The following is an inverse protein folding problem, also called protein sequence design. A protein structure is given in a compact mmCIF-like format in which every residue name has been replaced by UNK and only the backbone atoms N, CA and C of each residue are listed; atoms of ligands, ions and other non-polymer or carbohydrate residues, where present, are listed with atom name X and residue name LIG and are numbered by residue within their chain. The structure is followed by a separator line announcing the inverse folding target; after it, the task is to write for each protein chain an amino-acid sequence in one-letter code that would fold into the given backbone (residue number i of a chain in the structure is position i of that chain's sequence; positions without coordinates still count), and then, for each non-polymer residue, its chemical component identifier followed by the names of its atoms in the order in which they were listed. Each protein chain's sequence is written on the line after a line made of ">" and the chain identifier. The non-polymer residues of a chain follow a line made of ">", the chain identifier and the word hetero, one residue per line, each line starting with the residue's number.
data_IF_805257262658
#
_entry.id   IF_805257262658
#
_cell.length_a   1.000
_cell.length_b   1.000
_cell.length_c   1.000
_cell.angle_alpha   90.00
_cell.angle_beta   90.00
_cell.angle_gamma   90.00
#
_symmetry.space_group_name_H-M   'P 1'
#
loop_
_entity.id
_entity.type
_entity.pdbx_description
1 polymer ?
#
# COMPACT_ATOMS: atom_id res chain seq x y z
N UNK A 1 0.39 -6.61 28.68
CA UNK A 1 -0.30 -5.40 27.94
C UNK A 1 0.81 -4.18 27.87
N UNK A 2 1.45 -3.91 26.92
CA UNK A 2 2.39 -2.42 26.89
C UNK A 2 1.01 -1.24 26.64
N UNK A 3 1.12 -0.77 27.64
CA UNK A 3 0.02 0.27 28.19
C UNK A 3 0.67 1.41 26.82
N UNK A 4 -0.02 1.77 25.84
CA UNK A 4 0.06 2.86 24.88
C UNK A 4 -0.07 4.00 25.32
N UNK A 5 1.15 4.78 26.10
CA UNK A 5 1.20 5.68 27.07
C UNK A 5 1.09 6.85 26.04
N UNK A 6 -0.08 7.36 25.35
CA UNK A 6 0.26 8.56 24.20
C UNK A 6 -0.94 9.21 24.51
N UNK A 7 -1.06 10.47 25.45
CA UNK A 7 -1.60 11.34 25.59
C UNK A 7 -0.63 12.77 25.11
N UNK A 8 -2.07 13.48 24.86
CA UNK A 8 -1.10 15.65 24.71
C UNK A 8 -2.46 16.10 24.34
N UNK A 9 -2.34 17.10 25.59
CA UNK A 9 -2.92 18.09 25.24
C UNK A 9 -2.61 19.38 24.27
N UNK A 10 -3.47 19.63 23.38
CA UNK A 10 -3.33 20.92 22.59
C UNK A 10 -4.13 22.07 23.63
N UNK A 11 -3.46 23.18 23.50
CA UNK A 11 -4.48 24.33 24.27
C UNK A 11 -4.94 24.72 23.26
N UNK A 12 -6.40 25.25 22.96
CA UNK A 12 -6.81 26.39 22.20
C UNK A 12 -6.54 27.57 22.38
N UNK A 13 -6.43 28.51 21.92
CA UNK A 13 -6.48 30.13 21.81
C UNK A 13 -7.76 30.49 21.86
N UNK A 14 -8.63 30.54 22.89
CA UNK A 14 -10.21 31.28 22.59
C UNK A 14 -10.97 29.74 22.59
N UNK A 15 -10.46 28.63 22.78
CA UNK A 15 -11.48 27.47 22.22
C UNK A 15 -10.99 26.28 23.13
N UNK A 16 -11.76 25.28 23.70
CA UNK A 16 -11.58 24.29 24.52
C UNK A 16 -10.79 23.44 24.02
N UNK A 17 -10.02 23.03 25.21
CA UNK A 17 -8.24 22.09 24.95
C UNK A 17 -9.10 20.89 23.79
N UNK A 18 -8.01 20.35 23.25
CA UNK A 18 -8.16 18.28 22.67
C UNK A 18 -7.28 18.12 22.85
N UNK A 19 -7.81 16.89 23.12
CA UNK A 19 -6.89 15.72 24.23
C UNK A 19 -6.41 15.00 23.10
N UNK A 20 -5.49 14.67 22.57
CA UNK A 20 -5.48 13.79 21.76
C UNK A 20 -5.04 11.99 22.78
N UNK A 21 -5.22 10.72 22.68
CA UNK A 21 -5.71 9.94 23.08
C UNK A 21 -5.46 8.43 22.70
N UNK A 22 -4.82 7.53 23.20
CA UNK A 22 -5.77 6.13 22.08
C UNK A 22 -7.23 6.23 22.06
N UNK A 23 -7.70 5.55 21.09
CA UNK A 23 -9.05 5.15 21.01
C UNK A 23 -9.23 3.84 21.82
N UNK A 24 -10.96 4.12 22.20
CA UNK A 24 -11.17 3.47 23.20
C UNK A 24 -12.23 2.44 22.18
N UNK A 25 -13.36 0.94 22.55
CA UNK A 25 -14.60 0.97 22.08
C UNK A 25 -15.69 1.40 21.82
N UNK A 26 -15.74 2.32 22.90
CA UNK A 26 -16.83 3.38 23.09
C UNK A 26 -16.84 4.50 21.80
N UNK A 27 -15.22 4.86 21.70
CA UNK A 27 -15.15 6.06 20.63
C UNK A 27 -15.78 5.64 19.34
N UNK A 28 -15.68 4.07 18.67
CA UNK A 28 -16.21 3.78 17.25
C UNK A 28 -16.82 3.91 16.89
N UNK A 29 -18.40 4.17 17.73
CA UNK A 29 -19.35 5.28 16.60
C UNK A 29 -19.02 6.25 15.73
N UNK A 30 -18.39 6.88 17.12
CA UNK A 30 -18.38 8.40 16.61
C UNK A 30 -17.07 8.64 15.83
N UNK A 31 -15.87 7.92 15.42
CA UNK A 31 -15.34 7.63 14.33
C UNK A 31 -15.74 6.92 13.19
N UNK A 32 -16.37 6.11 13.50
CA UNK A 32 -17.43 6.34 12.04
C UNK A 32 -18.35 7.47 11.91
N UNK A 33 -18.78 8.22 12.17
CA UNK A 33 -19.28 9.05 11.97
C UNK A 33 -18.32 10.23 10.76
N UNK A 34 -17.74 10.59 12.00
CA UNK A 34 -16.34 11.60 11.57
C UNK A 34 -15.72 10.89 10.05
N UNK A 35 -15.64 9.67 9.84
CA UNK A 35 -15.15 9.42 8.28
C UNK A 35 -16.25 9.63 7.40
N UNK A 36 -18.05 9.68 7.87
CA UNK A 36 -18.60 9.95 6.63
C UNK A 36 -18.89 11.49 6.34
N UNK A 37 -18.78 11.98 7.62
CA UNK A 37 -18.96 13.40 7.35
C UNK A 37 -17.81 13.67 6.73
N UNK A 38 -16.25 13.65 6.73
CA UNK A 38 -15.57 14.09 6.18
C UNK A 38 -15.48 13.47 4.81
N UNK A 39 -15.44 11.98 4.69
CA UNK A 39 -15.67 11.58 3.13
C UNK A 39 -16.53 11.02 2.46
N UNK A 40 -17.52 11.10 3.45
CA UNK A 40 -19.01 10.84 2.42
C UNK A 40 -19.34 9.26 3.41
N UNK A 41 -20.81 8.72 2.77
CA UNK A 41 -20.56 7.03 3.18
C UNK A 41 -19.88 6.25 2.05
N UNK A 42 -19.45 6.37 1.21
CA UNK A 42 -18.86 5.48 0.35
C UNK A 42 -17.60 4.91 0.76
N UNK A 43 -16.93 5.71 1.77
CA UNK A 43 -15.46 5.36 2.40
C UNK A 43 -15.14 3.80 2.55
N UNK A 44 -14.02 3.43 1.79
CA UNK A 44 -14.17 2.26 1.17
C UNK A 44 -12.97 1.12 2.16
N UNK A 45 -12.65 1.89 3.36
CA UNK A 45 -11.29 1.14 3.81
C UNK A 45 -12.05 0.52 5.25
N UNK A 46 -12.30 -0.94 4.71
CA UNK A 46 -12.47 -1.73 5.79
C UNK A 46 -12.34 -2.03 7.03
N UNK A 47 -11.00 -1.34 7.61
CA UNK A 47 -10.76 -1.23 9.03
C UNK A 47 -11.94 0.18 9.82
N UNK A 48 -11.97 0.68 9.06
CA UNK A 48 -12.96 1.72 9.28
C UNK A 48 -14.74 1.52 9.20
N UNK A 49 -14.44 0.90 8.66
CA UNK A 49 -16.36 0.30 8.05
C UNK A 49 -16.90 -0.39 9.20
N UNK A 50 -16.04 -1.71 8.75
CA UNK A 50 -16.16 -2.95 9.19
C UNK A 50 -16.27 -3.21 10.92
N UNK A 51 -17.37 -3.32 12.01
CA UNK A 51 -16.85 -3.35 13.21
C UNK A 51 -16.51 -3.89 13.44
N UNK A 52 -16.40 -5.64 13.06
CA UNK A 52 -15.24 -6.32 13.95
C UNK A 52 -13.74 -5.63 13.87
N UNK A 53 -13.73 -5.85 12.33
CA UNK A 53 -12.19 -5.47 12.59
C UNK A 53 -11.90 -4.12 13.46
N UNK A 54 -12.82 -2.88 13.38
CA UNK A 54 -12.59 -2.27 13.84
C UNK A 54 -12.40 -2.66 15.33
N UNK A 55 -12.93 -2.91 15.82
CA UNK A 55 -13.25 -3.59 17.67
C UNK A 55 -11.46 -4.16 17.99
N UNK A 56 -11.25 -5.13 16.87
CA UNK A 56 -9.98 -5.54 17.03
C UNK A 56 -8.67 -4.61 16.78
N UNK A 57 -9.07 -4.16 15.95
CA UNK A 57 -7.78 -2.95 15.75
C UNK A 57 -7.68 -1.90 16.73
N UNK A 58 -8.84 -1.52 17.77
CA UNK A 58 -8.96 -1.13 18.29
C UNK A 58 -8.19 -1.53 19.84
N UNK A 59 -8.78 -2.72 20.39
CA UNK A 59 -8.09 -3.73 21.16
C UNK A 59 -6.77 -4.22 21.27
N UNK A 60 -6.30 -4.79 19.95
CA UNK A 60 -5.16 -5.01 19.57
C UNK A 60 -3.75 -4.00 19.69
N UNK A 61 -2.49 -4.54 20.35
CA UNK A 61 -1.28 -4.27 20.45
C UNK A 61 -0.41 -3.81 18.99
N UNK A 62 -1.02 -4.32 17.94
CA UNK A 62 -0.78 -4.47 16.13
C UNK A 62 -0.90 -3.38 15.76
N UNK A 63 -2.07 -2.34 16.23
CA UNK A 63 -2.53 -1.19 15.64
C UNK A 63 -1.78 0.03 16.65
N UNK A 64 -1.94 1.22 15.86
CA UNK A 64 -2.05 2.59 16.68
C UNK A 64 -3.26 3.07 16.44
N UNK A 65 -4.42 3.58 17.16
CA UNK A 65 -5.45 4.02 16.77
C UNK A 65 -5.71 4.77 17.62
N UNK A 66 -5.03 6.41 17.48
CA UNK A 66 -5.49 7.70 18.00
C UNK A 66 -6.56 8.61 18.23
N UNK A 67 -7.37 8.94 19.16
CA UNK A 67 -8.71 9.95 18.98
C UNK A 67 -8.07 11.34 18.97
N UNK A 68 -8.65 12.56 18.73
CA UNK A 68 -8.48 13.51 19.16
C UNK A 68 -9.53 13.52 19.63
N UNK A 69 -9.58 14.26 21.11
CA UNK A 69 -11.27 14.54 21.48
C UNK A 69 -11.17 16.14 22.06
N UNK A 70 -12.61 16.80 21.68
CA UNK A 70 -12.74 17.59 22.65
C UNK A 70 -14.28 17.87 22.85
N UNK A 71 -14.23 18.37 24.59
CA UNK A 71 -15.47 18.31 24.92
C UNK A 71 -16.40 17.16 24.90
N UNK A 72 -15.54 15.92 25.26
CA UNK A 72 -16.43 14.40 24.90
C UNK A 72 -16.71 14.17 23.35
N UNK A 73 -16.38 14.94 22.26
CA UNK A 73 -16.41 14.59 20.96
C UNK A 73 -15.45 14.09 20.17
N UNK A 74 -14.81 13.03 19.76
CA UNK A 74 -14.20 12.79 18.97
C UNK A 74 -14.13 13.61 17.69
N UNK A 75 -12.98 14.92 17.36
CA UNK A 75 -12.96 15.70 16.27
C UNK A 75 -11.87 15.13 15.42
N UNK A 76 -10.64 14.33 15.71
CA UNK A 76 -9.90 13.56 15.05
C UNK A 76 -9.73 12.49 15.24
N UNK A 77 -9.35 11.53 14.00
CA UNK A 77 -9.13 10.50 14.27
C UNK A 77 -8.10 9.61 13.44
N UNK A 78 -6.75 8.71 13.88
CA UNK A 78 -5.54 8.11 13.20
C UNK A 78 -5.29 6.75 13.33
N UNK A 79 -5.36 6.17 12.49
CA UNK A 79 -5.04 4.73 12.63
C UNK A 79 -4.08 4.25 12.12
N UNK A 80 -2.88 3.68 12.17
CA UNK A 80 -2.08 2.57 11.82
C UNK A 80 -1.44 1.14 12.21
N UNK A 81 -0.99 0.19 11.33
CA UNK A 81 -1.29 -0.98 11.61
C UNK A 81 0.57 -1.65 11.56
N UNK A 82 0.95 -2.40 12.28
CA UNK A 82 2.72 -2.36 12.02
C UNK A 82 2.29 -3.96 12.60
N UNK A 83 3.68 -4.42 11.42
CA UNK A 83 4.06 -5.76 11.26
C UNK A 83 5.26 -6.13 12.14
N UNK A 84 5.24 -6.06 12.82
CA UNK A 84 6.37 -6.48 13.79
C UNK A 84 7.49 -7.56 13.12
N UNK A 85 7.09 -8.46 12.23
CA UNK A 85 7.82 -9.17 11.47
C UNK A 85 8.68 -8.92 10.41
N UNK A 86 7.74 -8.12 9.94
CA UNK A 86 8.91 -7.04 8.94
C UNK A 86 9.47 -6.00 9.36
N UNK A 87 9.16 -5.19 10.40
CA UNK A 87 9.37 -3.68 11.15
C UNK A 87 8.58 -3.09 10.39
N UNK A 88 8.02 -3.16 9.75
CA UNK A 88 7.02 -2.13 9.15
C UNK A 88 5.62 -1.39 9.94
N UNK A 89 5.24 -0.32 9.43
CA UNK A 89 3.81 0.36 9.47
C UNK A 89 3.45 0.94 8.23
N UNK A 90 2.07 0.90 8.35
CA UNK A 90 1.35 1.33 7.32
C UNK A 90 0.01 1.95 8.22
N UNK A 91 0.33 3.43 7.48
CA UNK A 91 -0.78 4.22 8.15
C UNK A 91 -2.07 4.21 7.15
N UNK A 92 -3.20 3.76 7.33
CA UNK A 92 -4.18 3.39 7.18
C UNK A 92 -5.40 4.66 6.53
N UNK A 93 -5.37 5.46 7.63
CA UNK A 93 -6.07 6.54 7.27
C UNK A 93 -5.91 7.66 8.56
N UNK A 94 -6.46 8.87 8.61
CA UNK A 94 -6.39 10.28 9.28
C UNK A 94 -7.47 10.75 9.06
N UNK A 95 -8.69 11.61 10.06
CA UNK A 95 -9.66 12.13 9.53
C UNK A 95 -9.54 13.70 11.02
N UNK A 96 -9.77 14.59 10.32
CA UNK A 96 -9.57 15.54 10.70
C UNK A 96 -11.36 16.72 11.03
N UNK A 97 -12.16 17.05 11.91
CA UNK A 97 -13.23 17.82 11.65
C UNK A 97 -13.00 18.84 11.02
N UNK A 98 -13.68 19.10 10.12
CA UNK A 98 -13.69 20.69 9.10
C UNK A 98 -13.29 21.98 9.97
N UNK A 99 -14.17 21.79 11.24
CA UNK A 99 -14.38 23.06 12.68
C UNK A 99 -12.71 22.71 13.01
N UNK A 100 -11.78 22.03 12.94
CA UNK A 100 -10.73 21.87 13.90
C UNK A 100 -9.21 21.50 12.73
N UNK A 101 -9.27 21.57 11.70
CA UNK A 101 -8.26 21.91 10.82
C UNK A 101 -7.29 22.45 10.86
N UNK A 102 -7.44 23.74 11.24
CA UNK A 102 -5.64 24.44 11.25
C UNK A 102 -5.62 24.42 12.59
N UNK A 103 -5.68 23.03 13.69
CA UNK A 103 -4.82 23.10 14.83
C UNK A 103 -3.92 21.81 14.51
N UNK A 104 -3.44 21.84 13.73
CA UNK A 104 -2.60 20.96 13.08
C UNK A 104 -2.25 19.94 13.88
N UNK A 105 -3.86 18.94 13.72
CA UNK A 105 -4.26 17.80 14.95
C UNK A 105 -3.99 16.97 14.33
N UNK A 106 -3.97 17.07 12.60
CA UNK A 106 -3.24 15.16 11.91
C UNK A 106 -1.77 15.09 11.81
N UNK A 107 -0.90 16.09 12.24
CA UNK A 107 0.48 16.44 11.89
C UNK A 107 0.57 16.06 13.42
N UNK A 108 0.38 16.66 14.79
CA UNK A 108 0.41 15.76 15.67
C UNK A 108 0.12 14.85 16.33
N UNK A 109 -1.12 14.04 15.78
CA UNK A 109 -1.48 12.56 15.94
C UNK A 109 -0.59 11.61 14.67
N UNK A 110 -0.06 11.98 13.87
CA UNK A 110 0.95 11.33 13.10
C UNK A 110 2.40 10.96 13.52
N UNK A 111 2.83 12.51 14.06
CA UNK A 111 4.11 13.04 14.70
C UNK A 111 3.78 11.80 16.06
N UNK A 112 3.18 12.24 16.47
CA UNK A 112 3.38 10.94 18.02
C UNK A 112 3.35 9.60 17.58
N UNK A 113 2.58 9.11 16.94
CA UNK A 113 2.49 7.82 16.76
C UNK A 113 3.76 7.70 15.81
N UNK A 114 4.74 8.38 14.92
CA UNK A 114 5.57 8.00 14.59
C UNK A 114 6.71 7.54 15.19
N UNK A 115 6.91 9.18 16.14
CA UNK A 115 8.34 9.29 16.91
C UNK A 115 7.86 7.70 18.20
N UNK A 116 6.80 7.57 18.43
CA UNK A 116 6.65 6.13 19.34
C UNK A 116 7.39 5.21 18.52
N UNK A 117 6.87 4.69 17.41
CA UNK A 117 6.71 3.04 16.81
C UNK A 117 8.63 2.88 16.09
N UNK A 118 8.91 4.71 16.06
CA UNK A 118 10.54 4.46 15.16
C UNK A 118 10.96 4.75 16.27
N UNK A 119 11.34 5.43 16.99
CA UNK A 119 12.32 6.05 17.76
C UNK A 119 12.16 5.38 19.68
N UNK A 120 10.76 5.98 20.30
CA UNK A 120 11.07 5.67 21.56
C UNK A 120 10.87 4.24 22.06
N UNK A 121 10.54 3.25 20.97
CA UNK A 121 9.88 1.86 21.09
C UNK A 121 10.88 1.00 20.11
N UNK A 122 11.37 1.79 19.23
CA UNK A 122 11.76 1.09 18.01
C UNK A 122 11.16 -0.13 17.32
N UNK A 123 9.90 -0.09 17.13
CA UNK A 123 9.18 -1.34 17.01
C UNK A 123 9.40 -1.78 15.75
N UNK A 124 8.77 -0.70 14.79
CA UNK A 124 9.18 -0.45 13.09
C UNK A 124 10.66 0.17 12.42
N UNK A 125 10.89 0.01 11.61
CA UNK A 125 12.05 0.67 10.74
C UNK A 125 11.69 1.66 9.87
N UNK A 126 10.32 1.20 8.85
CA UNK A 126 9.76 1.79 8.02
C UNK A 126 8.02 1.68 8.43
N UNK A 127 8.56 3.16 7.64
CA UNK A 127 6.12 3.73 8.07
C UNK A 127 5.88 4.12 6.88
N UNK A 128 4.93 3.75 5.87
CA UNK A 128 4.20 3.71 4.54
C UNK A 128 2.60 4.16 4.62
N UNK A 129 2.43 5.38 3.52
CA UNK A 129 1.09 5.80 3.49
C UNK A 129 0.63 5.64 2.44
N UNK A 130 -0.94 5.72 1.73
CA UNK A 130 -1.07 6.30 0.44
C UNK A 130 -1.59 7.28 0.52
N UNK A 131 -1.78 8.43 -0.14
CA UNK A 131 -2.28 9.74 0.05
C UNK A 131 -3.12 9.77 -1.24
N UNK A 132 -4.45 9.94 -1.37
CA UNK A 132 -5.32 10.54 -2.35
C UNK A 132 -4.94 11.83 -3.22
N UNK A 133 -5.07 11.96 -4.35
CA UNK A 133 -4.50 13.13 -4.86
C UNK A 133 -6.17 14.26 -5.52
N UNK A 134 -7.00 14.32 -4.65
CA UNK A 134 -7.75 14.98 -4.80
C UNK A 134 -7.63 16.18 -3.84
N UNK A 135 -6.39 16.42 -3.30
CA UNK A 135 -6.36 17.56 -2.36
C UNK A 135 -4.68 17.34 -2.66
N UNK A 136 -4.16 18.58 -2.46
CA UNK A 136 -2.43 18.77 -1.66
C UNK A 136 -2.16 18.31 -0.78
N UNK A 137 -3.32 18.38 0.52
CA UNK A 137 -2.91 18.35 1.80
C UNK A 137 -2.32 17.48 2.51
N UNK A 138 -2.99 15.85 2.11
CA UNK A 138 -1.89 14.46 2.51
C UNK A 138 -0.76 14.54 2.26
N UNK A 139 -0.09 15.33 1.30
CA UNK A 139 0.77 14.74 0.73
C UNK A 139 1.92 15.88 1.21
N UNK A 140 1.27 17.10 1.54
CA UNK A 140 2.29 17.95 2.39
C UNK A 140 2.63 17.61 3.47
N UNK A 141 1.25 17.04 4.20
CA UNK A 141 1.43 16.42 5.37
C UNK A 141 2.52 15.16 5.33
N UNK A 142 2.68 14.21 4.89
CA UNK A 142 3.57 13.13 5.01
C UNK A 142 5.00 14.01 4.52
N UNK A 143 5.16 14.93 3.74
CA UNK A 143 6.53 15.65 3.74
C UNK A 143 7.08 16.73 4.60
N UNK A 144 6.07 17.01 5.33
CA UNK A 144 5.77 17.63 6.84
C UNK A 144 6.71 16.94 8.05
N UNK A 145 6.68 15.51 7.37
CA UNK A 145 6.74 14.44 8.66
C UNK A 145 8.07 14.06 8.24
N UNK A 146 8.68 14.07 7.14
CA UNK A 146 9.91 13.69 6.93
C UNK A 146 9.74 12.57 5.85
N UNK A 147 8.28 11.93 5.40
CA UNK A 147 8.20 10.72 3.96
C UNK A 147 8.86 11.34 3.18
N UNK A 148 9.25 10.48 2.09
CA UNK A 148 9.72 10.83 0.95
C UNK A 148 8.96 10.08 -0.22
N UNK A 149 9.06 10.58 -1.31
CA UNK A 149 7.89 10.15 -2.56
C UNK A 149 8.28 9.02 -2.94
N UNK A 150 7.81 8.05 -3.28
CA UNK A 150 7.47 6.77 -3.83
C UNK A 150 7.13 6.03 -5.21
N UNK A 151 6.02 6.87 -5.37
CA UNK A 151 5.68 6.73 -6.54
C UNK A 151 4.18 6.96 -6.92
N UNK A 152 3.50 6.49 -7.65
CA UNK A 152 2.04 6.65 -8.02
C UNK A 152 1.10 5.83 -8.74
N UNK A 153 0.02 5.45 -8.37
CA UNK A 153 -1.09 4.68 -8.67
C UNK A 153 -2.20 5.36 -9.50
N UNK A 154 -2.08 5.33 -10.86
CA UNK A 154 -3.56 6.09 -11.67
C UNK A 154 -4.93 5.14 -11.42
N UNK A 155 -5.91 5.26 -11.18
CA UNK A 155 -7.03 4.89 -11.17
C UNK A 155 -7.12 3.99 -9.99
N UNK A 156 -6.07 3.59 -9.15
CA UNK A 156 -6.60 2.48 -8.52
C UNK A 156 -7.41 2.30 -7.66
N UNK A 157 -8.10 2.87 -7.23
CA UNK A 157 -9.94 3.14 -6.66
C UNK A 157 -10.78 3.52 -7.74
N UNK A 158 -11.89 2.56 -7.60
CA UNK A 158 -13.11 3.44 -8.59
C UNK A 158 -14.65 3.45 -7.34
N UNK A 159 -14.63 4.64 -6.60
CA UNK A 159 -15.93 4.12 -5.88
C UNK A 159 -17.03 5.29 -6.29
N UNK A 160 -16.83 6.31 -6.52
CA UNK A 160 -17.53 7.49 -7.92
C UNK A 160 -17.34 7.98 -9.15
N UNK A 161 -15.74 8.06 -8.85
CA UNK A 161 -15.10 8.51 -10.30
C UNK A 161 -13.74 7.45 -9.45
N UNK A 162 -12.55 7.80 -10.87
CA UNK A 162 -11.30 7.25 -10.58
C UNK A 162 -10.45 8.19 -9.57
N UNK A 163 -9.97 7.42 -9.05
CA UNK A 163 -9.35 7.87 -7.53
C UNK A 163 -7.62 7.22 -8.18
N UNK A 164 -6.83 8.48 -8.08
CA UNK A 164 -5.16 8.33 -8.20
C UNK A 164 -4.62 8.73 -7.07
N UNK A 165 -3.88 7.58 -6.54
CA UNK A 165 -3.28 7.95 -5.00
C UNK A 165 -1.65 7.93 -5.44
N UNK A 166 -0.93 8.62 -4.46
CA UNK A 166 0.18 8.44 -4.31
C UNK A 166 1.06 7.59 -2.92
N UNK A 167 1.96 6.60 -3.64
CA UNK A 167 3.05 6.12 -2.25
C UNK A 167 4.20 7.10 -1.77
N UNK A 168 4.13 7.15 -0.26
CA UNK A 168 4.93 7.34 0.45
C UNK A 168 5.55 7.06 2.00
N UNK A 169 6.86 7.18 2.13
CA UNK A 169 7.31 6.31 3.17
C UNK A 169 8.57 6.83 3.83
N UNK A 170 8.31 6.86 5.21
CA UNK A 170 9.66 7.55 5.90
C UNK A 170 10.57 6.29 6.85
N UNK A 171 11.76 6.28 6.57
CA UNK A 171 12.52 5.30 6.57
C UNK A 171 13.29 5.86 7.61
N UNK A 172 14.02 5.25 8.64
CA UNK A 172 14.63 5.23 10.11
C UNK A 172 15.49 4.99 9.26
N UNK A 173 16.65 5.65 10.22
CA UNK A 173 18.68 5.44 9.49
C UNK A 173 18.88 3.72 9.28
N UNK A 174 18.40 3.08 10.80
CA UNK A 174 18.77 1.64 10.77
C UNK A 174 18.39 0.95 9.90
N UNK A 175 16.89 1.41 9.05
CA UNK A 175 16.42 0.69 7.92
C UNK A 175 17.50 1.16 6.57
N UNK A 176 17.99 2.27 6.04
CA UNK A 176 19.04 2.60 5.07
C UNK A 176 19.84 1.55 5.58
N UNK A 177 20.75 1.85 6.46
CA UNK A 177 21.86 1.06 6.66
C UNK A 177 21.86 -0.70 6.28
N UNK A 178 20.68 -1.08 6.63
CA UNK A 178 20.05 -2.27 6.48
C UNK A 178 19.69 -2.82 5.15
N UNK A 179 19.90 -1.92 4.28
CA UNK A 179 19.17 -2.23 2.98
C UNK A 179 20.49 -2.83 2.42
N UNK A 180 20.08 -3.96 1.50
CA UNK A 180 20.59 -4.68 0.32
C UNK A 180 21.08 -3.68 -0.26
N UNK A 181 22.68 -3.07 -0.99
CA UNK A 181 23.02 -2.00 -2.29
C UNK A 181 22.96 -2.96 -3.81
N UNK A 182 22.68 -2.22 -4.45
CA UNK A 182 23.11 -2.20 -6.01
C UNK A 182 21.52 -3.09 -6.21
N UNK A 183 20.67 -3.10 -6.16
CA UNK A 183 19.35 -3.32 -6.84
C UNK A 183 19.55 -4.00 -8.24
N UNK A 184 18.90 -4.88 -8.97
CA UNK A 184 19.13 -5.37 -10.13
C UNK A 184 17.68 -5.07 -10.97
N UNK A 185 17.54 -4.08 -11.52
CA UNK A 185 16.48 -3.69 -12.32
C UNK A 185 16.62 -3.84 -13.85
N UNK A 186 15.51 -3.80 -14.31
CA UNK A 186 14.96 -3.41 -15.81
C UNK A 186 15.12 -1.84 -16.05
N UNK A 187 15.43 -1.83 -17.35
CA UNK A 187 15.37 -0.47 -17.63
C UNK A 187 14.33 0.24 -17.78
N UNK A 188 13.50 -0.32 -18.07
CA UNK A 188 11.95 0.81 -17.59
C UNK A 188 11.63 1.07 -16.29
N UNK A 189 12.26 0.74 -15.41
CA UNK A 189 12.37 0.60 -13.91
C UNK A 189 13.42 1.83 -13.48
N UNK A 190 14.31 1.80 -14.07
CA UNK A 190 15.42 3.40 -13.69
C UNK A 190 15.13 4.47 -13.43
N UNK A 191 14.07 5.10 -14.37
CA UNK A 191 13.43 6.43 -13.91
C UNK A 191 12.88 6.08 -13.12
N UNK A 192 11.99 5.67 -12.23
CA UNK A 192 11.33 5.59 -11.03
C UNK A 192 12.30 5.41 -9.76
N UNK A 193 13.41 4.20 -10.20
CA UNK A 193 15.10 4.29 -8.99
C UNK A 193 15.51 5.40 -9.35
N UNK A 194 15.64 6.30 -10.15
CA UNK A 194 16.53 7.68 -10.04
C UNK A 194 15.88 8.85 -9.33
N UNK A 195 14.41 8.88 -9.52
CA UNK A 195 13.48 9.52 -8.39
C UNK A 195 13.82 9.95 -6.90
N UNK A 196 13.61 8.20 -6.53
CA UNK A 196 13.78 7.84 -5.28
C UNK A 196 15.00 7.90 -4.77
N UNK A 197 16.42 7.27 -5.51
CA UNK A 197 17.79 7.71 -5.37
C UNK A 197 18.06 8.83 -5.12
N UNK A 198 17.38 9.94 -5.66
CA UNK A 198 18.02 10.99 -5.32
C UNK A 198 17.49 12.06 -4.03
N UNK A 199 16.17 11.27 -3.43
CA UNK A 199 15.84 12.09 -2.43
C UNK A 199 16.87 11.78 -1.19
N UNK A 200 17.59 10.16 -0.92
CA UNK A 200 18.01 9.33 0.37
C UNK A 200 19.51 8.95 -0.40
N UNK A 201 19.77 9.19 -1.26
CA UNK A 201 21.23 9.15 -1.84
C UNK A 201 21.30 7.92 -1.98
N UNK A 202 20.78 7.29 -2.77
CA UNK A 202 20.77 5.84 -2.62
C UNK A 202 21.91 5.41 -3.66
N UNK A 203 22.71 4.04 -3.82
CA UNK A 203 23.46 3.79 -4.55
C UNK A 203 23.18 3.67 -6.02
N UNK A 204 23.99 3.72 -7.01
CA UNK A 204 23.92 2.86 -8.58
C UNK A 204 23.09 1.90 -8.61
N UNK A 205 21.96 1.75 -9.04
CA UNK A 205 21.02 0.15 -9.13
C UNK A 205 22.45 -0.29 -10.75
N UNK A 206 22.01 -1.75 -10.62
CA UNK A 206 22.15 -2.32 -11.76
C UNK A 206 21.15 -2.53 -12.68
N UNK A 207 21.12 -2.20 -13.82
CA UNK A 207 20.35 -1.86 -15.02
C UNK A 207 21.09 -3.01 -15.85
N UNK A 208 19.79 -4.29 -16.10
CA UNK A 208 19.90 -5.90 -16.44
C UNK A 208 18.80 -5.50 -17.78
N UNK A 209 19.43 -5.53 -18.72
CA UNK A 209 18.49 -5.90 -20.26
C UNK A 209 17.97 -7.10 -20.01
N UNK A 210 16.87 -7.55 -19.92
CA UNK A 210 16.75 -9.00 -19.31
C UNK A 210 15.31 -9.31 -20.63
N UNK A 211 15.31 -10.32 -21.75
CA UNK A 211 13.98 -10.62 -22.56
C UNK A 211 13.72 -11.86 -21.80
N UNK A 212 11.93 -11.80 -21.66
CA UNK A 212 11.45 -13.32 -21.82
C UNK A 212 10.95 -13.44 -22.92
N UNK A 213 10.10 -14.69 -22.86
CA UNK A 213 9.28 -15.20 -23.94
C UNK A 213 8.21 -14.19 -24.70
N UNK A 214 7.64 -13.05 -24.10
CA UNK A 214 6.61 -12.41 -24.70
C UNK A 214 7.12 -10.95 -24.88
N UNK A 215 8.29 -10.65 -24.43
CA UNK A 215 8.89 -9.23 -24.91
C UNK A 215 8.51 -8.71 -26.31
N UNK A 216 8.83 -9.47 -27.26
CA UNK A 216 8.63 -8.80 -28.64
C UNK A 216 7.23 -8.98 -28.82
N UNK A 217 6.66 -9.67 -28.10
CA UNK A 217 5.00 -8.90 -28.18
C UNK A 217 4.46 -9.87 -30.08
N UNK A 218 5.40 -10.89 -30.70
CA UNK A 218 5.05 -11.96 -32.00
C UNK A 218 3.78 -12.91 -31.20
N UNK A 219 4.30 -13.34 -30.21
CA UNK A 219 3.46 -14.57 -29.37
C UNK A 219 2.59 -14.32 -28.85
N UNK A 220 0.92 -14.75 -28.46
CA UNK A 220 0.02 -14.47 -27.83
C UNK A 220 0.28 -15.17 -26.06
N UNK A 221 0.48 -14.20 -24.84
CA UNK A 221 0.19 -15.31 -24.03
C UNK A 221 -0.85 -16.17 -23.42
N UNK A 222 -0.43 -17.54 -23.66
CA UNK A 222 -1.44 -18.57 -23.31
C UNK A 222 -2.31 -17.89 -21.85
N UNK A 223 -3.28 -18.29 -21.97
CA UNK A 223 -4.24 -18.28 -20.64
C UNK A 223 -4.68 -19.39 -19.63
N UNK A 224 -4.68 -19.85 -18.61
CA UNK A 224 -4.47 -20.58 -16.98
C UNK A 224 -5.93 -19.83 -17.33
N UNK A 225 -6.96 -21.74 -17.36
CA UNK A 225 -8.10 -21.48 -17.12
C UNK A 225 -8.44 -21.75 -15.38
N UNK A 226 -8.64 -20.34 -14.76
CA UNK A 226 -8.83 -20.08 -13.44
C UNK A 226 -10.26 -20.22 -13.22
N UNK A 227 -10.44 -20.71 -11.84
CA UNK A 227 -12.03 -20.95 -11.19
C UNK A 227 -11.30 -20.14 -10.19
N UNK A 228 -12.25 -18.98 -9.88
CA UNK A 228 -12.37 -18.23 -8.63
C UNK A 228 -13.39 -18.53 -7.15
N UNK A 229 -12.67 -18.84 -5.98
CA UNK A 229 -12.92 -18.80 -4.74
C UNK A 229 -13.03 -17.76 -3.81
N UNK A 230 -14.20 -17.50 -3.29
CA UNK A 230 -14.26 -15.83 -2.83
C UNK A 230 -14.84 -16.03 -1.24
N UNK A 231 -14.76 -17.68 -0.34
CA UNK A 231 -14.47 -18.01 0.68
C UNK A 231 -13.82 -17.64 1.85
N UNK A 232 -14.16 -16.06 2.35
CA UNK A 232 -12.60 -15.86 3.19
C UNK A 232 -12.25 -16.20 3.92
N UNK A 233 -12.75 -16.97 5.02
CA UNK A 233 -12.12 -17.96 5.83
C UNK A 233 -11.17 -19.15 5.26
N UNK A 234 -12.14 -19.44 4.11
CA UNK A 234 -11.36 -20.91 3.44
C UNK A 234 -10.30 -20.36 3.00
N UNK A 235 -10.17 -19.18 2.34
CA UNK A 235 -9.01 -18.59 1.53
C UNK A 235 -7.85 -18.65 2.23
N UNK A 236 -8.03 -17.91 3.48
CA UNK A 236 -7.23 -17.24 4.90
C UNK A 236 -6.81 -18.28 5.21
N UNK A 237 -7.19 -19.73 5.50
CA UNK A 237 -7.14 -20.74 6.17
C UNK A 237 -5.95 -21.98 4.88
N UNK A 238 -6.11 -21.69 3.97
CA UNK A 238 -5.73 -22.10 3.23
C UNK A 238 -4.27 -21.57 2.38
N UNK A 239 -4.32 -20.27 2.53
CA UNK A 239 -2.88 -19.30 2.20
C UNK A 239 -2.15 -19.64 3.61
N UNK A 240 -2.52 -19.70 4.81
CA UNK A 240 -1.73 -20.40 5.98
C UNK A 240 -1.02 -21.53 6.39
N UNK A 241 -1.20 -22.38 4.89
CA UNK A 241 -0.70 -23.43 4.75
C UNK A 241 0.21 -24.07 3.48
N UNK A 242 -0.07 -22.99 2.39
CA UNK A 242 0.36 -23.29 1.27
C UNK A 242 1.73 -22.28 1.08
N UNK A 243 3.04 -22.48 0.86
CA UNK A 243 4.00 -21.98 1.02
C UNK A 243 4.14 -21.47 -0.36
N UNK A 244 4.87 -20.05 -0.37
CA UNK A 244 4.64 -19.89 -1.68
C UNK A 244 5.41 -20.58 -2.44
N UNK A 245 5.76 -20.59 -3.78
CA UNK A 245 7.01 -21.53 -4.39
C UNK A 245 7.48 -20.21 -5.74
N UNK A 246 8.17 -21.32 -6.23
CA UNK A 246 8.64 -20.43 -7.55
C UNK A 246 8.95 -18.87 -7.24
N UNK A 247 8.09 -18.36 -8.74
CA UNK A 247 8.20 -16.79 -8.50
C UNK A 247 7.35 -15.55 -7.37
N UNK A 248 6.51 -16.50 -6.48
CA UNK A 248 5.71 -15.94 -5.89
C UNK A 248 6.60 -15.82 -4.51
N UNK A 249 8.30 -16.41 -4.07
CA UNK A 249 9.08 -15.97 -3.56
C UNK A 249 9.69 -14.47 -3.29
N UNK A 250 9.69 -14.08 -4.73
CA UNK A 250 10.00 -12.52 -5.35
C UNK A 250 9.12 -12.11 -5.05
N UNK A 251 7.39 -12.18 -4.45
CA UNK A 251 6.58 -11.31 -4.04
C UNK A 251 6.61 -11.03 -2.59
N UNK A 252 6.14 -9.50 -2.42
CA UNK A 252 5.76 -8.87 -0.84
C UNK A 252 4.95 -8.16 -0.99
N UNK A 253 3.72 -8.63 -0.20
CA UNK A 253 2.63 -7.69 0.15
C UNK A 253 2.14 -7.27 1.50
N UNK A 254 2.76 -6.23 2.76
CA UNK A 254 2.41 -6.27 3.58
C UNK A 254 0.90 -5.98 3.89
N UNK A 255 0.43 -5.58 4.86
CA UNK A 255 -0.73 -5.34 5.14
C UNK A 255 -2.23 -6.00 4.47
N UNK A 256 -2.14 -6.80 3.59
CA UNK A 256 -3.08 -7.36 3.34
C UNK A 256 -3.02 -8.85 3.46
N UNK A 257 -4.91 -9.05 3.44
CA UNK A 257 -5.02 -10.45 3.68
C UNK A 257 -6.04 -10.65 2.39
N UNK A 258 -5.48 -12.48 2.02
CA UNK A 258 -6.25 -12.90 1.14
C UNK A 258 -7.80 -12.76 1.26
N UNK A 259 -8.36 -12.70 0.45
CA UNK A 259 -10.15 -12.91 0.63
C UNK A 259 -10.50 -13.32 -0.97
N UNK A 260 -9.72 -13.79 -1.78
CA UNK A 260 -10.11 -14.35 -3.11
C UNK A 260 -9.04 -15.61 -3.34
N UNK A 261 -9.28 -16.77 -3.89
CA UNK A 261 -7.55 -17.69 -4.77
C UNK A 261 -8.38 -17.77 -6.16
N UNK A 262 -7.47 -17.75 -6.47
CA UNK A 262 -7.81 -18.05 -8.38
C UNK A 262 -6.84 -19.35 -8.78
N UNK A 263 -7.66 -20.21 -8.80
CA UNK A 263 -7.07 -21.94 -8.82
C UNK A 263 -7.17 -22.43 -10.23
N UNK A 264 -6.23 -23.24 -10.88
CA UNK A 264 -6.53 -23.72 -11.99
C UNK A 264 -7.17 -25.37 -11.46
N UNK A 265 -7.95 -26.49 -12.26
CA UNK A 265 -9.03 -27.12 -12.10
C UNK A 265 -8.09 -28.34 -11.79
N UNK A 266 -6.81 -28.41 -12.42
CA UNK A 266 -5.92 -29.23 -11.28
C UNK A 266 -4.79 -29.08 -10.02
N UNK A 267 -5.33 -27.93 -9.53
CA UNK A 267 -4.50 -27.20 -8.44
C UNK A 267 -3.40 -27.03 -8.87
N UNK A 268 -2.45 -27.11 -10.05
CA UNK A 268 -1.33 -26.75 -9.97
C UNK A 268 -0.78 -25.33 -10.18
N UNK A 269 -1.38 -24.47 -9.83
CA UNK A 269 -1.93 -23.08 -9.67
C UNK A 269 -2.71 -22.62 -8.99
N UNK A 270 -2.11 -21.56 -7.90
CA UNK A 270 -2.96 -20.76 -7.01
C UNK A 270 -2.56 -19.21 -6.91
N UNK A 271 -3.07 -18.63 -7.21
CA UNK A 271 -3.13 -16.98 -6.74
C UNK A 271 -3.59 -16.64 -5.83
N UNK A 272 -3.16 -16.21 -4.49
CA UNK A 272 -3.98 -15.58 -3.82
C UNK A 272 -4.46 -13.76 -3.83
N UNK A 273 -5.31 -13.46 -3.82
CA UNK A 273 -5.62 -11.98 -4.02
C UNK A 273 -6.02 -11.56 -2.84
N UNK A 274 -6.23 -10.16 -2.47
CA UNK A 274 -7.47 -9.44 -1.94
C UNK A 274 -7.84 -8.51 -2.81
N UNK A 275 -9.34 -8.84 -2.83
CA UNK A 275 -9.89 -7.91 -3.93
C UNK A 275 -11.20 -7.24 -3.01
N UNK A 276 -11.64 -5.98 -3.66
CA UNK A 276 -12.64 -5.13 -2.43
C UNK A 276 -13.55 -4.90 -3.87
N UNK A 277 -14.86 -5.13 -4.13
CA UNK A 277 -15.58 -4.90 -5.26
C UNK A 277 -16.37 -3.34 -4.97
N UNK A 278 -16.06 -2.82 -4.13
CA UNK A 278 -16.75 -1.47 -3.34
C UNK A 278 -16.06 -0.39 -4.18
N UNK A 279 -14.72 -0.55 -4.34
CA UNK A 279 -13.69 0.26 -5.08
C UNK A 279 -13.00 -0.49 -5.64
N UNK A 280 -13.42 -1.51 -6.50
CA UNK A 280 -12.51 -2.14 -8.04
C UNK A 280 -11.19 -2.56 -7.72
N UNK A 281 -10.44 -2.61 -6.34
CA UNK A 281 -9.15 -2.89 -5.93
C UNK A 281 -8.52 -4.23 -5.73
N UNK A 282 -7.52 -4.75 -6.36
CA UNK A 282 -7.26 -5.64 -5.98
C UNK A 282 -5.96 -5.53 -6.32
N UNK A 283 -4.99 -7.07 -5.57
CA UNK A 283 -4.12 -6.96 -5.03
C UNK A 283 -3.06 -8.46 -5.33
N UNK A 284 -2.03 -8.70 -5.35
CA UNK A 284 -1.46 -9.74 -5.67
C UNK A 284 -0.95 -10.10 -4.25
N UNK A 285 -1.46 -11.25 -3.52
CA UNK A 285 -0.33 -11.43 -2.20
C UNK A 285 0.57 -12.62 -2.24
N UNK A 286 0.58 -13.45 -2.78
CA UNK A 286 0.88 -14.56 -2.98
C UNK A 286 0.52 -15.80 -3.63
N UNK A 287 1.16 -16.77 -3.96
CA UNK A 287 0.89 -18.06 -4.46
C UNK A 287 1.29 -19.79 -4.54
N UNK A 288 1.46 -20.44 -4.95
CA UNK A 288 2.00 -21.11 -5.79
C UNK A 288 1.63 -21.59 -7.46
N UNK A 289 2.97 -22.49 -7.95
CA UNK A 289 2.40 -22.76 -8.99
C UNK A 289 3.30 -23.93 -9.69
N UNK A 290 2.76 -24.36 -10.60
CA UNK A 290 3.54 -25.38 -11.56
C UNK A 290 4.39 -24.92 -12.57
N UNK A 291 3.23 -23.58 -13.52
CA UNK A 291 3.53 -23.05 -14.66
C UNK A 291 5.28 -22.19 -14.43
N UNK A 292 5.56 -22.38 -15.64
CA UNK A 292 7.19 -21.28 -15.37
C UNK A 292 7.17 -20.56 -15.71
N UNK A 293 6.04 -19.59 -16.52
CA UNK A 293 6.15 -18.34 -16.95
C UNK A 293 5.08 -17.63 -16.18
N UNK A 294 6.07 -16.97 -15.84
CA UNK A 294 5.49 -15.54 -14.98
C UNK A 294 4.27 -14.65 -15.38
N UNK A 295 5.03 -14.53 -16.61
CA UNK A 295 3.86 -14.15 -17.73
C UNK A 295 2.27 -15.06 -18.14
N UNK A 296 2.71 -15.70 -18.08
CA UNK A 296 1.26 -16.36 -18.28
C UNK A 296 0.63 -16.06 -17.12
N UNK A 297 1.09 -16.21 -15.81
CA UNK A 297 0.09 -16.61 -15.01
C UNK A 297 -0.31 -15.22 -14.62
N UNK A 298 0.15 -14.20 -14.60
CA UNK A 298 0.29 -12.69 -14.79
C UNK A 298 -0.97 -12.50 -15.32
N UNK A 299 -0.51 -12.43 -16.88
CA UNK A 299 -2.16 -12.20 -17.90
C UNK A 299 -3.16 -12.97 -17.61
N UNK A 300 -3.45 -14.01 -16.94
CA UNK A 300 -4.37 -14.78 -16.75
C UNK A 300 -4.98 -14.11 -15.28
N UNK A 301 -4.03 -13.75 -14.39
CA UNK A 301 -5.20 -13.08 -13.11
C UNK A 301 -5.06 -11.86 -14.01
N UNK A 302 -4.77 -10.97 -14.73
CA UNK A 302 -5.29 -9.48 -15.06
C UNK A 302 -6.51 -9.92 -15.93
N UNK A 303 -6.63 -10.89 -16.93
CA UNK A 303 -8.00 -11.42 -17.70
C UNK A 303 -8.99 -11.90 -16.43
N UNK A 304 -8.96 -12.81 -15.67
CA UNK A 304 -9.87 -13.27 -14.62
C UNK A 304 -10.38 -12.23 -13.57
N UNK A 305 -9.70 -11.49 -12.77
CA UNK A 305 -9.83 -10.05 -12.24
C UNK A 305 -10.65 -9.15 -12.96
N UNK A 306 -10.22 -9.22 -14.22
CA UNK A 306 -11.29 -7.87 -14.98
C UNK A 306 -12.72 -8.50 -15.59
N UNK A 307 -12.11 -9.76 -15.22
CA UNK A 307 -13.91 -10.77 -15.61
C UNK A 307 -14.60 -10.63 -14.50
N UNK A 308 -14.28 -10.29 -13.18
CA UNK A 308 -14.62 -9.79 -12.27
C UNK A 308 -15.31 -9.09 -11.81
N UNK A 309 -15.11 -7.79 -12.75
CA UNK A 309 -15.44 -6.00 -12.93
C UNK A 309 -14.49 -5.44 -12.02
N UNK A 310 -13.23 -6.34 -11.54
CA UNK A 310 -12.10 -5.06 -11.25
C UNK A 310 -11.47 -4.25 -12.24
N UNK A 311 -11.42 -3.17 -11.57
CA UNK A 311 -10.70 -1.72 -12.33
C UNK A 311 -9.16 -1.56 -12.19
N UNK A 312 -8.28 -2.38 -11.31
CA UNK A 312 -7.42 -2.74 -10.75
C UNK A 312 -6.73 -3.67 -10.11
N UNK A 313 -5.49 -4.08 -10.65
CA UNK A 313 -4.33 -5.12 -9.90
C UNK A 313 -3.38 -4.59 -10.10
N UNK A 314 -2.65 -4.72 -8.68
CA UNK A 314 -1.12 -4.64 -8.29
C UNK A 314 -0.32 -5.97 -7.81
N UNK A 315 1.06 -5.78 -7.95
CA UNK A 315 1.52 -6.93 -7.48
C UNK A 315 2.87 -6.47 -7.00
N UNK A 316 3.57 -6.53 -5.95
CA UNK A 316 4.88 -5.91 -5.24
C UNK A 316 6.19 -6.82 -5.72
N UNK A 317 7.08 -6.67 -6.41
CA UNK A 317 8.26 -7.96 -6.64
C UNK A 317 9.78 -7.17 -6.13
N UNK A 318 10.13 -8.04 -5.83
CA UNK A 318 11.80 -7.41 -5.20
C UNK A 318 12.51 -6.92 -6.46
N UNK A 319 13.33 -6.11 -6.19
CA UNK A 319 14.40 -5.27 -7.19
C UNK A 319 15.48 -5.78 -7.67
N UNK A 320 15.67 -7.10 -7.17
CA UNK A 320 16.39 -7.48 -7.70
C UNK A 320 16.42 -9.51 -8.63
N UNK A 321 15.33 -9.51 -9.19
CA UNK A 321 14.58 -10.48 -10.24
C UNK A 321 14.50 -9.99 -11.31
N UNK A 322 15.34 -9.45 -11.93
CA UNK A 322 15.10 -9.09 -13.41
C UNK A 322 14.05 -9.93 -14.25
N UNK A 323 14.13 -10.83 -14.09
CA UNK A 323 13.92 -11.76 -15.28
C UNK A 323 11.96 -11.35 -14.80
N UNK A 324 11.76 -11.80 -13.42
CA UNK A 324 10.19 -11.57 -12.80
C UNK A 324 9.80 -10.30 -13.01
N UNK A 325 10.29 -9.05 -13.04
CA UNK A 325 10.07 -7.79 -13.21
C UNK A 325 9.95 -7.62 -14.53
N UNK A 326 10.75 -8.31 -15.54
CA UNK A 326 10.60 -8.57 -17.30
C UNK A 326 9.11 -8.93 -17.53
N UNK A 327 8.70 -10.44 -16.96
CA UNK A 327 7.87 -11.35 -17.20
C UNK A 327 6.27 -10.54 -16.67
N UNK A 328 6.50 -9.47 -15.35
CA UNK A 328 5.30 -8.55 -15.27
C UNK A 328 5.02 -7.88 -16.49
N UNK A 329 5.77 -6.89 -16.90
CA UNK A 329 5.97 -6.30 -17.86
C UNK A 329 5.30 -6.54 -19.22
N UNK A 330 5.88 -7.94 -19.25
CA UNK A 330 5.11 -8.41 -21.05
C UNK A 330 3.79 -8.95 -20.54
N UNK A 331 3.24 -8.78 -19.16
CA UNK A 331 2.04 -8.83 -18.86
C UNK A 331 1.40 -8.10 -18.63
N UNK A 332 1.91 -6.51 -19.39
CA UNK A 332 1.25 -5.70 -19.00
C UNK A 332 0.77 -4.79 -17.53
N UNK A 333 2.09 -5.56 -16.62
CA UNK A 333 1.74 -4.44 -14.97
C UNK A 333 2.94 -3.91 -15.28
N UNK A 334 2.61 -2.19 -15.39
CA UNK A 334 4.19 -1.36 -15.73
C UNK A 334 4.11 -0.97 -14.19
N UNK A 335 5.46 -0.63 -14.46
CA UNK A 335 6.03 0.12 -12.76
C UNK A 335 5.61 1.19 -12.41
N UNK A 336 5.10 1.60 -11.22
CA UNK A 336 4.09 2.46 -10.41
C UNK A 336 5.34 2.83 -9.13
N UNK A 337 5.58 2.52 -8.60
CA UNK A 337 6.26 2.74 -7.58
C UNK A 337 7.52 1.91 -7.35
N UNK A 338 8.83 2.86 -6.85
CA UNK A 338 10.12 2.24 -6.53
C UNK A 338 9.94 2.39 -4.96
N UNK A 339 9.89 1.12 -4.06
CA UNK A 339 10.05 0.96 -2.61
C UNK A 339 11.16 0.56 -1.91
N UNK A 340 12.05 1.44 -1.41
CA UNK A 340 13.41 0.88 -1.03
C UNK A 340 13.05 0.23 0.45
N UNK A 341 14.08 -0.71 0.78
CA UNK A 341 14.03 -1.11 2.00
C UNK A 341 12.49 -2.01 2.31
N UNK A 342 11.50 -2.05 1.07
CA UNK A 342 10.22 -2.70 1.47
C UNK A 342 10.26 -4.07 2.45
N UNK A 343 11.06 -5.01 1.59
CA UNK A 343 10.87 -6.27 2.74
C UNK A 343 12.17 -6.83 3.36
N UNK A 344 12.02 -7.61 4.84
CA UNK A 344 13.21 -7.78 5.54
C UNK A 344 13.19 -9.50 5.17
N UNK A 345 14.15 -9.80 5.13
CA UNK A 345 14.68 -10.81 5.12
C UNK A 345 16.19 -11.29 5.82
N UNK A 346 16.62 -11.65 6.45
CA UNK A 346 17.99 -12.15 6.65
C UNK A 346 18.70 -11.42 7.68
N UNK A 347 17.93 -10.08 8.67
CA UNK A 347 18.68 -9.41 9.20
C UNK A 347 19.00 -7.99 7.92
N UNK A 348 18.57 -8.57 6.77
CA UNK A 348 18.88 -6.99 5.38
C UNK A 348 17.14 -6.68 5.29
N UNK A 349 17.07 -5.27 4.53
CA UNK A 349 16.25 -5.09 4.05
C UNK A 349 16.38 -4.72 2.11
N UNK A 350 15.80 -5.25 1.60
CA UNK A 350 15.44 -5.32 0.72
C UNK A 350 14.93 -4.58 -0.45
N UNK A 351 14.73 -4.03 -1.32
CA UNK A 351 14.22 -2.83 -2.13
C UNK A 351 12.73 -3.97 -2.89
N UNK A 352 12.06 -3.05 -2.89
CA UNK A 352 10.97 -3.37 -4.24
C UNK A 352 10.15 -2.43 -4.96
N UNK A 353 9.64 -3.24 -5.81
CA UNK A 353 9.60 -2.55 -7.25
C UNK A 353 7.41 -2.88 -6.93
N UNK A 354 6.56 -1.56 -7.28
CA UNK A 354 5.31 -2.20 -7.17
C UNK A 354 4.60 -2.05 -8.98
N UNK A 355 4.62 -3.16 -9.19
CA UNK A 355 3.49 -2.83 -10.68
C UNK A 355 2.18 -3.14 -10.54
N UNK A 356 1.62 -2.06 -11.83
CA UNK A 356 -0.08 -2.75 -11.41
C UNK A 356 -0.29 -2.31 -12.93
N UNK A 357 -1.80 -2.87 -12.73
CA UNK A 357 -2.34 -2.69 -14.40
C UNK A 357 -3.82 -2.22 -13.92
N UNK A 358 -4.20 -1.25 -14.71
CA UNK A 358 -5.74 -1.12 -14.55
C UNK A 358 -6.27 -1.06 -16.32
N UNK A 359 -7.62 -1.48 -15.86
CA UNK A 359 -8.39 -2.26 -16.82
C UNK A 359 -9.28 -0.68 -17.41
N UNK A 360 -9.50 0.42 -16.73
CA UNK A 360 -10.41 1.62 -17.10
C UNK A 360 -9.00 2.36 -18.08
N UNK A 361 -9.73 3.28 -18.71
CA UNK A 361 -9.03 4.77 -19.37
C UNK A 361 -8.91 5.24 -18.15
N UNK A 362 -7.41 5.81 -17.96
CA UNK A 362 -6.73 6.78 -17.10
C UNK A 362 -7.55 8.15 -17.44
N UNK A 363 -8.16 8.83 -16.27
CA UNK A 363 -8.72 10.15 -15.85
C UNK A 363 -8.18 10.82 -14.37
N UNK A 364 -7.44 11.80 -15.70
CA UNK A 364 -6.80 12.83 -14.13
C UNK A 364 -7.53 13.68 -13.96
N UNK A 365 -8.81 14.31 -14.19
CA UNK A 365 -9.41 15.73 -14.05
C UNK A 365 -9.60 16.22 -12.69
N UNK A 366 -9.82 14.77 -11.55
CA UNK A 366 -9.20 15.29 -10.26
C UNK A 366 -7.93 15.96 -9.79
N UNK A 367 -6.76 15.38 -10.23
CA UNK A 367 -5.92 14.63 -9.96
C UNK A 367 -4.49 16.00 -9.47
N UNK A 368 -4.64 16.13 -8.18
CA UNK A 368 -3.39 17.50 -7.65
C UNK A 368 -2.45 16.92 -7.21
N UNK A 369 -1.27 16.76 -7.87
CA UNK A 369 0.03 16.73 -7.05
C UNK A 369 1.09 17.39 -7.32
N UNK A 370 1.74 17.18 -6.48
CA UNK A 370 3.50 17.79 -5.68
C UNK A 370 4.04 17.40 -7.05
N UNK A 371 5.30 18.66 -7.09
CA UNK A 371 6.22 18.50 -8.15
C UNK A 371 6.65 17.13 -8.90
N UNK A 372 7.15 16.26 -7.12
CA UNK A 372 7.93 15.64 -7.76
C UNK A 372 6.76 14.04 -8.05
N UNK A 373 5.63 13.95 -7.44
CA UNK A 373 4.76 13.04 -8.18
C UNK A 373 4.36 12.76 -9.53
N UNK A 374 4.74 14.32 -10.18
CA UNK A 374 4.17 15.03 -11.81
C UNK A 374 5.20 13.94 -12.13
N UNK A 375 7.03 13.81 -12.09
CA UNK A 375 7.62 12.96 -12.67
C UNK A 375 6.86 11.20 -12.82
N UNK A 376 6.92 10.66 -11.62
CA UNK A 376 6.32 9.58 -11.45
C UNK A 376 5.23 9.32 -12.37
N UNK A 377 4.07 10.75 -12.26
CA UNK A 377 3.36 9.85 -13.47
C UNK A 377 3.66 10.06 -15.09
N UNK A 378 4.75 11.14 -15.00
CA UNK A 378 5.33 11.23 -16.23
C UNK A 378 5.90 9.90 -17.10
N UNK A 379 6.47 9.42 -16.19
CA UNK A 379 7.30 7.64 -16.30
C UNK A 379 5.99 7.17 -16.51
N UNK A 380 5.65 6.89 -15.76
CA UNK A 380 4.16 6.18 -15.77
C UNK A 380 3.36 6.13 -17.41
N UNK A 381 3.07 7.67 -17.46
CA UNK A 381 2.45 7.69 -18.53
C UNK A 381 3.82 7.10 -20.41
N UNK A 382 4.80 7.19 -19.95
CA UNK A 382 5.71 6.62 -21.11
C UNK A 382 5.55 5.48 -21.18
N UNK A 383 5.19 4.72 -20.33
CA UNK A 383 5.35 2.99 -20.71
C UNK A 383 3.45 2.32 -21.00
N UNK A 384 2.58 3.48 -20.26
CA UNK A 384 1.23 3.14 -20.62
C UNK A 384 1.05 3.44 -21.92
N UNK A 385 1.47 4.58 -23.12
CA UNK A 385 1.33 4.62 -24.18
C UNK A 385 1.76 3.05 -25.12
#
# INVERSE_FOLDING_TARGET
>A
MAHKKIEKIIKGEGKPDVVIRPAKVQDMRRIQMLYAEVYGGSYPVSIVTDKEKMRRAIEDNDYYWLVAECQGRVVGSLVYALDLRYRNSKAFGAVVSLEFRKLNLAYTMMKLVLDDITHNKDLVDLVYATTRTANYAPQKLTESLGFIKLGIFPNTHKVQDNETHCLTGYFTEGALQRRRPRPRIIPEVAPFYEIVRRQVNLDRPQIKDVKGDYSDHKVKIPLLNFEAITAPEFVKNRYRKVKSNSFFEHIFMPFHEPNLILITPDQGTEVYLTYNQKDKYSVVVGGMTDEKSFSVVMESVAQKVSQLDMAYVEVIIDAYSPAIQRDALDARFIPSAYFPCAKRMGGKRYDCIVFSRTFDILDFRNVKIISLYKNFLREYLKLWR
#
